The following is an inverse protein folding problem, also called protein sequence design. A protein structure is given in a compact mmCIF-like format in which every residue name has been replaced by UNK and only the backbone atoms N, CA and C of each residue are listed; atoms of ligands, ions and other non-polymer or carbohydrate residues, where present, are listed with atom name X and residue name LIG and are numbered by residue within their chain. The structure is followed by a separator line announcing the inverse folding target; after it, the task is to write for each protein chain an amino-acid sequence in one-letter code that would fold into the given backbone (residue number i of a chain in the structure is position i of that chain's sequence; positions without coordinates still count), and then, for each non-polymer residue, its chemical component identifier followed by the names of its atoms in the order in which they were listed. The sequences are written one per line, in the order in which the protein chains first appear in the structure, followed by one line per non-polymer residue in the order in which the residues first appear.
data_IF_013658811934
#
_entry.id   IF_013658811934
#
_cell.length_a   1.000
_cell.length_b   1.000
_cell.length_c   1.000
_cell.angle_alpha   90.00
_cell.angle_beta   90.00
_cell.angle_gamma   90.00
#
_symmetry.space_group_name_H-M   'P 1'
#
loop_
_entity.id
_entity.type
_entity.pdbx_description
1 polymer ?
#
# COMPACT_ATOMS: atom_id res chain seq x y z
N UNK A 1 21.15 -0.65 -8.64
CA UNK A 1 21.30 -0.95 -10.30
C UNK A 1 19.17 -0.72 -9.97
N UNK A 2 19.29 -0.44 -11.48
CA UNK A 2 17.15 -0.30 -11.10
C UNK A 2 16.79 -1.70 -10.80
N UNK A 3 16.91 -2.80 -11.03
CA UNK A 3 16.73 -3.73 -10.86
C UNK A 3 16.37 -4.79 -9.53
N UNK A 4 17.69 -4.16 -8.64
CA UNK A 4 17.91 -4.41 -7.13
C UNK A 4 16.33 -3.35 -6.84
N UNK A 5 16.59 -2.22 -7.08
CA UNK A 5 15.32 -1.03 -6.26
C UNK A 5 14.56 -1.79 -7.02
N UNK A 6 13.98 -1.93 -7.81
CA UNK A 6 12.50 -2.83 -8.11
C UNK A 6 12.55 -4.04 -6.88
N UNK A 7 13.17 -4.59 -7.25
CA UNK A 7 13.24 -6.04 -6.07
C UNK A 7 12.91 -5.43 -5.12
N UNK A 8 13.39 -4.45 -4.33
CA UNK A 8 13.58 -3.80 -2.90
C UNK A 8 12.49 -2.76 -2.79
N UNK A 9 11.95 -2.28 -3.55
CA UNK A 9 10.55 -1.96 -3.27
C UNK A 9 9.08 -2.59 -3.77
N UNK A 10 9.58 -4.05 -4.21
CA UNK A 10 8.45 -5.11 -4.08
C UNK A 10 8.57 -5.82 -2.81
N UNK A 11 9.98 -6.23 -2.78
CA UNK A 11 9.82 -6.66 -0.84
C UNK A 11 8.68 -5.51 0.46
N UNK A 12 9.39 -4.10 0.00
CA UNK A 12 8.62 -3.15 0.68
C UNK A 12 6.97 -3.19 0.65
N UNK A 13 7.01 -3.51 -0.49
CA UNK A 13 5.21 -3.30 -0.72
C UNK A 13 4.71 -4.93 0.10
N UNK A 14 5.26 -6.09 -0.06
CA UNK A 14 5.26 -7.29 0.90
C UNK A 14 5.27 -7.17 3.02
N UNK A 15 6.04 -6.45 2.91
CA UNK A 15 6.05 -5.52 4.04
C UNK A 15 5.15 -4.81 4.54
N UNK A 16 4.47 -3.86 3.61
CA UNK A 16 3.89 -2.88 3.81
C UNK A 16 2.38 -3.68 4.08
N UNK A 17 1.86 -4.58 3.23
CA UNK A 17 0.38 -5.28 2.85
C UNK A 17 -0.05 -6.44 4.25
N UNK A 18 1.58 -7.15 4.36
CA UNK A 18 1.28 -8.09 5.11
C UNK A 18 1.89 -8.12 6.48
N UNK A 19 2.48 -7.12 6.48
CA UNK A 19 3.12 -6.96 8.24
C UNK A 19 1.89 -6.10 8.43
N UNK A 20 2.29 -4.10 7.87
CA UNK A 20 1.60 -3.02 8.26
C UNK A 20 0.35 -3.05 8.08
N UNK A 21 -0.38 -3.58 6.77
CA UNK A 21 -2.08 -3.61 6.59
C UNK A 21 -2.42 -4.25 7.14
N UNK A 22 -2.14 -5.52 7.40
CA UNK A 22 -2.94 -6.50 8.17
C UNK A 22 -2.92 -7.32 9.49
N UNK A 23 -1.76 -6.24 10.28
CA UNK A 23 -2.05 -6.34 11.34
C UNK A 23 -2.09 -4.62 11.90
N UNK A 24 -2.43 -4.03 11.21
CA UNK A 24 -2.81 -2.24 11.72
C UNK A 24 -1.68 -1.40 12.02
N UNK A 25 -0.67 -2.31 12.02
CA UNK A 25 0.91 -1.44 12.41
C UNK A 25 0.43 0.02 11.78
N UNK A 26 0.17 0.95 12.19
CA UNK A 26 -0.30 1.90 11.44
C UNK A 26 0.85 3.28 11.15
N UNK A 27 1.69 3.49 12.11
CA UNK A 27 2.35 4.13 13.06
C UNK A 27 4.05 3.58 12.83
N UNK A 28 4.04 1.90 12.62
CA UNK A 28 5.22 1.55 12.50
C UNK A 28 5.66 1.17 11.13
N UNK A 29 4.94 -0.71 10.74
CA UNK A 29 5.06 -0.56 9.39
C UNK A 29 4.53 -0.06 8.06
N UNK A 30 3.55 0.28 8.26
CA UNK A 30 2.48 1.13 7.62
C UNK A 30 3.26 2.33 7.01
N UNK A 31 3.31 3.34 8.02
CA UNK A 31 4.17 4.62 7.90
C UNK A 31 5.48 4.14 7.31
N UNK A 32 6.13 3.60 7.71
CA UNK A 32 7.72 3.55 7.31
C UNK A 32 7.80 3.46 5.79
N UNK A 33 6.89 2.43 4.98
CA UNK A 33 7.08 2.47 4.15
C UNK A 33 6.45 3.83 2.93
N UNK A 34 6.34 4.89 3.41
CA UNK A 34 5.38 6.03 2.96
C UNK A 34 6.58 7.38 3.45
N UNK A 35 6.42 8.05 2.13
CA UNK A 35 7.06 9.14 2.54
C UNK A 35 5.77 10.33 3.23
N UNK A 36 6.59 11.03 4.39
CA UNK A 36 5.63 11.89 4.85
C UNK A 36 4.26 12.29 4.22
N UNK A 37 4.84 13.17 2.92
CA UNK A 37 4.08 13.89 2.39
C UNK A 37 3.36 12.90 0.92
N UNK A 38 3.27 11.67 1.13
CA UNK A 38 2.79 10.72 0.58
C UNK A 38 1.04 11.50 -0.28
N UNK A 39 0.95 10.96 -1.18
CA UNK A 39 -0.02 11.55 -2.21
C UNK A 39 -0.64 9.94 -2.67
N UNK A 40 -1.92 9.76 -2.07
CA UNK A 40 -2.99 8.88 -2.19
C UNK A 40 -3.85 8.82 -2.70
N UNK A 41 -4.25 8.35 -4.19
CA UNK A 41 -5.59 8.76 -4.83
C UNK A 41 -6.02 7.04 -4.85
N UNK A 42 -6.66 6.90 -3.80
CA UNK A 42 -7.60 5.40 -3.59
C UNK A 42 -9.24 5.73 -4.35
N UNK A 43 -9.38 4.90 -5.35
CA UNK A 43 -10.97 5.32 -6.68
C UNK A 43 -11.74 5.17 -5.89
N UNK A 44 -12.63 6.12 -6.25
CA UNK A 44 -13.97 6.31 -5.19
C UNK A 44 -13.81 6.84 -4.05
N UNK A 45 -12.63 7.41 -3.83
CA UNK A 45 -12.68 8.14 -2.49
C UNK A 45 -12.01 9.61 -3.05
N UNK A 46 -11.73 10.87 -1.92
CA UNK A 46 -11.11 11.66 -2.31
C UNK A 46 -9.46 11.74 -1.89
N UNK A 47 -9.09 12.19 -3.23
CA UNK A 47 -7.22 11.63 -2.30
C UNK A 47 -7.16 12.28 -1.35
N UNK A 48 -5.85 11.48 -0.67
CA UNK A 48 -5.30 11.96 0.64
C UNK A 48 -3.85 12.74 0.11
N UNK A 49 -3.19 13.37 0.73
CA UNK A 49 -1.82 14.14 1.36
C UNK A 49 -1.22 14.18 2.29
N UNK A 50 -0.28 13.29 2.63
CA UNK A 50 0.03 13.13 3.83
C UNK A 50 -0.50 11.97 4.73
N UNK A 51 1.00 11.03 4.98
CA UNK A 51 0.83 9.76 5.81
C UNK A 51 -0.48 10.02 6.48
N UNK A 52 -0.29 11.18 7.51
CA UNK A 52 -1.23 10.96 8.17
C UNK A 52 -2.90 10.89 7.75
N UNK A 53 -3.46 11.80 6.85
CA UNK A 53 -4.75 11.74 6.20
C UNK A 53 -5.07 10.35 5.59
N UNK A 54 -3.94 9.43 5.18
CA UNK A 54 -3.67 8.60 4.33
C UNK A 54 -4.34 7.33 5.38
N UNK A 55 -3.48 7.40 6.30
CA UNK A 55 -3.39 6.46 8.16
C UNK A 55 -5.57 6.81 8.25
N UNK A 56 -5.61 7.71 8.41
CA UNK A 56 -6.70 8.36 8.73
C UNK A 56 -7.92 7.68 8.00
N UNK A 57 -7.56 7.58 6.44
CA UNK A 57 -8.67 6.87 5.18
C UNK A 57 -8.84 5.19 5.56
N UNK A 58 -7.49 4.88 5.96
CA UNK A 58 -7.34 3.45 5.88
C UNK A 58 -8.11 3.32 7.13
N UNK A 59 -7.86 3.66 8.34
CA UNK A 59 -8.52 3.48 9.71
C UNK A 59 -10.27 3.51 9.21
N UNK A 60 -10.81 4.56 8.60
CA UNK A 60 -12.13 4.54 8.74
C UNK A 60 -12.70 3.62 7.42
N UNK A 61 -11.26 3.18 6.58
CA UNK A 61 -12.02 2.05 5.71
C UNK A 61 -12.59 0.92 6.85
N UNK A 62 -10.97 0.61 7.24
CA UNK A 62 -11.39 -0.57 8.48
C UNK A 62 -12.62 -0.51 9.29
N UNK A 63 -12.91 0.53 10.26
CA UNK A 63 -13.88 0.53 10.41
C UNK A 63 -15.10 0.23 10.12
N UNK A 64 -15.41 0.84 9.08
CA UNK A 64 -16.41 -0.13 7.93
C UNK A 64 -16.81 -1.13 7.56
N UNK A 65 -15.41 -1.78 7.92
CA UNK A 65 -15.49 -3.78 7.36
C UNK A 65 -15.64 -4.32 8.37
N UNK A 66 -16.20 -3.64 9.36
CA UNK A 66 -15.92 -4.40 10.56
C UNK A 66 -14.69 -4.29 11.74
N UNK A 67 -13.71 -3.42 11.63
CA UNK A 67 -12.73 -3.22 13.17
C UNK A 67 -11.39 -4.19 12.78
N UNK A 68 -11.33 -4.76 11.76
CA UNK A 68 -10.00 -5.46 11.24
C UNK A 68 -10.17 -5.38 9.76
N UNK A 69 -8.58 -4.95 9.53
CA UNK A 69 -8.28 -5.11 7.85
C UNK A 69 -8.57 -6.34 7.24
N UNK A 70 -9.74 -6.10 6.63
CA UNK A 70 -9.43 -7.42 5.42
C UNK A 70 -7.77 -7.62 5.39
N UNK A 71 -7.93 -9.35 5.51
CA UNK A 71 -6.28 -9.47 5.07
C UNK A 71 -6.47 -9.73 3.54
N UNK A 72 -5.07 -9.50 3.53
CA UNK A 72 -4.19 -9.23 2.25
C UNK A 72 -3.22 -10.73 2.06
N UNK A 73 -4.02 -11.73 1.41
CA UNK A 73 -3.04 -13.28 1.55
C UNK A 73 -2.13 -13.71 0.55
N UNK A 74 -1.68 -12.95 -0.32
CA UNK A 74 -0.71 -12.89 -1.64
C UNK A 74 -0.65 -11.99 -2.21
N UNK A 75 0.43 -11.84 -2.87
CA UNK A 75 0.69 -10.81 -4.54
C UNK A 75 0.48 -11.53 -5.73
N UNK A 76 -0.52 -12.23 -6.12
CA UNK A 76 -0.52 -12.83 -7.32
C UNK A 76 0.48 -12.29 -8.47
N UNK A 77 0.25 -11.17 -8.38
CA UNK A 77 0.93 -10.27 -9.65
C UNK A 77 1.62 -8.77 -9.42
N UNK A 78 2.84 -8.85 -9.57
CA UNK A 78 4.10 -7.97 -8.60
C UNK A 78 4.75 -7.90 -9.65
N UNK A 79 5.37 -6.43 -10.30
CA UNK A 79 6.20 -6.00 -10.96
C UNK A 79 6.29 -4.49 -11.06
N UNK A 80 7.53 -4.28 -11.20
CA UNK A 80 7.88 -2.70 -11.81
C UNK A 80 8.77 -2.02 -12.48
N UNK A 81 8.87 -1.28 -12.96
CA UNK A 81 9.47 -0.66 -13.78
C UNK A 81 10.36 1.13 -13.54
N UNK A 82 11.42 0.61 -13.32
CA UNK A 82 11.88 2.21 -13.20
C UNK A 82 11.66 2.84 -11.47
N UNK A 83 10.89 3.76 -11.04
CA UNK A 83 10.43 4.24 -9.98
C UNK A 83 9.48 3.54 -9.03
N UNK A 84 8.20 2.75 -10.09
CA UNK A 84 7.02 2.51 -10.06
C UNK A 84 7.10 0.71 -9.68
N UNK A 85 5.82 0.35 -9.15
CA UNK A 85 5.71 -1.06 -9.04
C UNK A 85 4.23 -0.98 -9.37
N UNK A 86 4.10 -2.02 -9.39
CA UNK A 86 2.20 -2.60 -10.01
C UNK A 86 1.80 -3.87 -9.12
N UNK A 87 1.37 -4.25 -7.81
CA UNK A 87 0.69 -5.30 -7.21
C UNK A 87 -0.29 -5.51 -7.55
N UNK A 88 -0.89 -6.40 -7.41
CA UNK A 88 -2.36 -7.28 -7.15
C UNK A 88 -2.23 -7.86 -6.12
N UNK A 89 -2.83 -7.41 -4.62
CA UNK A 89 -3.19 -8.40 -3.88
C UNK A 89 -4.65 -9.20 -3.57
N UNK A 90 -4.75 -9.95 -2.86
CA UNK A 90 -5.82 -10.98 -3.28
C UNK A 90 -6.53 -10.65 -1.58
N UNK A 91 -7.77 -10.73 -1.02
CA UNK A 91 -7.93 -10.86 0.13
C UNK A 91 -8.65 -11.96 -0.16
N UNK A 92 -8.44 -12.55 1.87
CA UNK A 92 -9.24 -13.24 2.28
C UNK A 92 -10.56 -13.24 2.13
N UNK A 93 -10.95 -14.42 1.46
CA UNK A 93 -12.73 -14.14 1.31
C UNK A 93 -12.98 -13.82 0.02
N UNK A 94 -11.89 -14.10 -1.16
CA UNK A 94 -12.18 -13.55 -2.72
C UNK A 94 -12.05 -11.68 -2.47
N UNK A 95 -11.70 -11.18 -3.45
CA UNK A 95 -11.50 -10.21 -4.01
C UNK A 95 -10.01 -9.24 -4.17
N UNK A 96 -9.83 -8.44 -5.27
CA UNK A 96 -8.47 -8.03 -5.16
C UNK A 96 -8.56 -6.64 -5.35
N UNK A 97 -7.33 -5.95 -5.02
CA UNK A 97 -6.71 -4.90 -4.65
C UNK A 97 -5.82 -4.57 -5.95
N UNK A 98 -5.48 -3.33 -6.68
CA UNK A 98 -4.55 -2.94 -7.25
C UNK A 98 -3.77 -1.95 -6.99
N UNK A 99 -2.34 -2.02 -6.86
CA UNK A 99 -2.14 -0.56 -5.79
C UNK A 99 -0.22 -0.24 -7.22
N UNK A 100 -0.51 0.68 -7.62
CA UNK A 100 0.51 0.91 -8.10
C UNK A 100 1.30 2.86 -7.47
N UNK A 101 2.13 2.05 -7.06
CA UNK A 101 3.43 3.09 -6.14
C UNK A 101 4.54 3.32 -7.44
N UNK A 102 4.37 4.78 -6.53
CA UNK A 102 6.22 5.55 -7.26
C UNK A 102 6.52 5.74 -5.85
N UNK A 103 7.67 5.34 -5.97
CA UNK A 103 8.66 5.13 -4.68
C UNK A 103 9.96 6.11 -4.85
N UNK A 104 10.08 6.83 -3.96
CA UNK A 104 11.05 7.57 -3.36
C UNK A 104 12.22 7.49 -2.44
N UNK A 105 13.68 7.19 -2.53
CA UNK A 105 14.60 6.61 -1.44
C UNK A 105 13.79 5.28 -0.36
N UNK A 106 13.17 4.61 -1.20
CA UNK A 106 12.58 3.52 -0.42
C UNK A 106 11.55 3.67 0.15
N UNK A 107 10.68 4.61 -0.19
CA UNK A 107 9.36 4.67 0.40
C UNK A 107 8.49 5.30 -1.08
N UNK A 108 7.12 5.07 -0.60
CA UNK A 108 5.84 5.44 -1.69
C UNK A 108 5.95 6.80 -1.20
N UNK A 109 5.80 7.40 -2.54
CA UNK A 109 5.79 8.85 -2.75
C UNK A 109 4.33 9.49 -2.93
N UNK A 110 3.78 8.14 -4.18
CA UNK A 110 2.59 8.98 -4.74
C UNK A 110 1.88 6.87 -5.01
N UNK A 111 0.29 6.79 -4.58
CA UNK A 111 -0.36 5.91 -4.61
C UNK A 111 -1.50 5.67 -5.27
N UNK A 112 -1.66 4.78 -6.43
CA UNK A 112 -3.16 4.78 -6.83
C UNK A 112 -3.59 3.29 -6.62
N UNK A 113 -4.70 3.56 -6.06
CA UNK A 113 -5.79 1.87 -5.46
C UNK A 113 -6.58 1.96 -6.19
N UNK A 114 -6.88 0.58 -6.69
CA UNK A 114 -8.03 0.07 -6.89
C UNK A 114 -8.49 -1.25 -6.30
N UNK A 115 -10.05 -0.54 -5.81
CA UNK A 115 -10.18 -2.33 -4.95
C UNK A 115 -11.37 -2.26 -4.94
#
# INVERSE_FOLDING_TARGET
MQEDQIESNLKGMDDLDFIGWNTADWHGVFAHHHTDDVVVDWKGQAPTRGIEQHIDAMKAYVESAGGTPPQITSHPIAFGSGAWTCVVGEFEGGGRMVTVAKWLDGAIAEEYIWA
#
